data_IF_006140329096
#
_entry.id   IF_006140329096
#
_cell.length_a   1.000
_cell.length_b   1.000
_cell.length_c   1.000
_cell.angle_alpha   90.00
_cell.angle_beta   90.00
_cell.angle_gamma   90.00
#
_symmetry.space_group_name_H-M   'P 1'
#
loop_
_entity.id
_entity.type
_entity.pdbx_description
1 polymer ?
#
# COMPACT_ATOMS: atom_id res chain seq x y z
N UNK A 1 10.99 7.06 -1.01
CA UNK A 1 11.26 5.64 -1.03
C UNK A 1 11.40 4.88 -2.16
N UNK A 2 10.07 4.94 -3.12
CA UNK A 2 10.08 4.68 -4.55
C UNK A 2 11.20 4.47 -5.22
N UNK A 3 12.23 5.69 -5.37
CA UNK A 3 13.17 6.08 -5.72
C UNK A 3 14.61 4.87 -5.43
N UNK A 4 14.49 4.59 -4.18
CA UNK A 4 15.20 3.56 -3.48
C UNK A 4 14.94 1.97 -3.87
N UNK A 5 13.93 1.72 -4.22
CA UNK A 5 13.47 0.60 -4.53
C UNK A 5 13.30 0.46 -5.98
N UNK A 6 13.50 1.37 -6.78
CA UNK A 6 13.76 1.04 -8.39
C UNK A 6 15.07 0.87 -8.68
N UNK A 7 15.98 1.49 -8.12
CA UNK A 7 17.59 1.83 -8.00
C UNK A 7 17.98 0.46 -7.70
N UNK A 8 17.54 -0.50 -6.82
CA UNK A 8 18.62 -1.07 -6.19
C UNK A 8 17.61 -2.35 -5.73
N UNK A 9 17.44 -3.47 -6.33
CA UNK A 9 16.49 -4.53 -6.69
C UNK A 9 16.57 -5.61 -5.68
N UNK A 10 16.15 -5.63 -4.75
CA UNK A 10 16.49 -6.87 -3.37
C UNK A 10 15.18 -6.85 -2.87
N UNK A 11 15.30 -8.17 -1.85
CA UNK A 11 14.07 -8.46 -1.02
C UNK A 11 13.99 -8.01 -0.04
N UNK A 12 12.63 -7.22 -0.02
CA UNK A 12 12.05 -5.79 1.53
C UNK A 12 11.04 -6.08 1.80
N UNK A 13 10.15 -5.53 3.03
CA UNK A 13 8.98 -5.28 3.33
C UNK A 13 8.99 -3.38 3.26
N UNK A 14 8.21 -3.21 2.73
CA UNK A 14 7.65 -1.90 3.32
C UNK A 14 6.80 -2.19 4.54
N UNK A 15 6.80 -1.47 5.73
CA UNK A 15 5.38 -1.10 6.80
C UNK A 15 5.26 0.08 6.85
N UNK A 16 3.95 -0.08 6.82
CA UNK A 16 2.85 1.53 6.55
C UNK A 16 2.18 1.36 7.74
N UNK A 17 2.63 2.24 9.04
CA UNK A 17 2.17 2.47 9.85
C UNK A 17 0.91 3.27 10.20
N UNK A 18 -0.42 3.29 10.41
CA UNK A 18 -1.47 4.41 10.54
C UNK A 18 -1.80 4.41 8.90
N UNK A 19 -1.82 3.32 7.77
CA UNK A 19 -2.62 3.37 6.51
C UNK A 19 -3.67 3.74 6.32
N UNK A 20 -4.58 3.77 7.41
CA UNK A 20 -6.28 4.71 6.98
C UNK A 20 -5.90 6.19 6.75
N UNK A 21 -4.97 6.56 6.98
CA UNK A 21 -5.30 8.09 6.34
C UNK A 21 -4.50 8.35 5.10
N UNK A 22 -4.46 7.36 4.49
CA UNK A 22 -4.39 7.00 2.71
C UNK A 22 -5.17 6.58 2.35
N UNK A 23 -6.42 5.99 2.97
CA UNK A 23 -7.65 5.07 2.23
C UNK A 23 -8.83 6.20 2.46
N UNK A 24 -8.69 7.58 3.31
CA UNK A 24 -9.99 8.43 3.75
C UNK A 24 -10.09 8.86 2.13
N UNK A 25 -9.21 9.10 1.41
CA UNK A 25 -9.46 9.85 0.19
C UNK A 25 -9.43 8.64 -1.28
N UNK A 26 -10.04 8.97 -2.10
CA UNK A 26 -10.14 8.05 -2.65
C UNK A 26 -8.34 7.79 -4.01
N UNK A 27 -8.55 8.72 -4.09
CA UNK A 27 -7.08 9.70 -5.14
C UNK A 27 -5.77 8.88 -3.92
N UNK A 28 -6.13 8.78 -3.08
CA UNK A 28 -4.57 8.07 -1.69
C UNK A 28 -4.87 6.72 -2.17
N UNK A 29 -6.33 6.35 -1.85
CA UNK A 29 -6.46 4.67 -2.35
C UNK A 29 -6.34 4.40 -3.31
N UNK A 30 -6.38 4.80 -4.22
CA UNK A 30 -6.08 3.83 -5.70
C UNK A 30 -4.00 4.19 -6.16
N UNK A 31 -3.64 5.39 -5.61
CA UNK A 31 -2.29 5.41 -5.42
C UNK A 31 -1.92 4.51 -4.97
N UNK A 32 -1.71 4.22 -3.33
CA UNK A 32 -1.74 2.84 -2.30
C UNK A 32 -1.48 1.51 -3.18
N UNK A 33 -3.30 1.45 -4.15
CA UNK A 33 -3.30 0.16 -4.63
C UNK A 33 -2.45 0.06 -5.88
N UNK A 34 -1.90 1.32 -6.64
CA UNK A 34 -1.29 1.26 -8.11
C UNK A 34 -0.06 0.98 -7.47
N UNK A 35 0.67 1.60 -6.19
CA UNK A 35 1.84 1.03 -5.74
C UNK A 35 1.77 -0.04 -5.44
N UNK A 36 0.99 -0.83 -4.49
CA UNK A 36 1.01 -2.18 -4.62
C UNK A 36 1.19 -3.09 -5.25
N UNK A 37 0.43 -3.22 -6.48
CA UNK A 37 0.83 -3.75 -7.59
C UNK A 37 1.94 -3.81 -8.15
N UNK A 38 2.31 -2.25 -8.45
CA UNK A 38 4.34 -2.11 -8.64
C UNK A 38 5.06 -2.65 -7.84
N UNK A 39 4.99 -2.84 -6.44
CA UNK A 39 5.94 -3.02 -5.65
C UNK A 39 6.18 -4.79 -5.94
N UNK A 40 5.82 -5.45 -6.29
CA UNK A 40 5.60 -6.94 -6.90
C UNK A 40 6.67 -6.97 -7.61
N UNK A 41 7.06 -6.09 -8.58
CA UNK A 41 8.07 -6.23 -9.78
C UNK A 41 9.36 -5.90 -9.13
N UNK A 42 9.32 -5.72 -7.81
CA UNK A 42 10.74 -5.19 -7.14
C UNK A 42 11.10 -5.51 -6.09
N UNK A 43 10.45 -6.82 -6.09
CA UNK A 43 10.45 -7.98 -4.56
C UNK A 43 9.91 -6.76 -3.40
N UNK A 44 9.56 -6.10 -3.74
CA UNK A 44 8.92 -5.31 -2.71
C UNK A 44 7.52 -5.60 -1.97
N UNK A 45 7.34 -6.21 -0.71
CA UNK A 45 6.15 -6.58 -0.24
C UNK A 45 5.82 -5.34 0.86
N UNK A 46 4.20 -4.98 0.64
CA UNK A 46 4.04 -3.83 1.20
C UNK A 46 2.80 -4.73 2.80
N UNK A 47 3.46 -3.87 3.96
CA UNK A 47 2.52 -4.49 4.84
C UNK A 47 1.90 -3.26 5.47
N UNK A 48 0.46 -3.10 5.64
CA UNK A 48 0.15 -1.72 6.02
C UNK A 48 -0.91 -2.34 7.45
N UNK A 49 -0.68 -1.24 8.49
CA UNK A 49 -0.58 -1.36 10.08
C UNK A 49 -1.88 -0.31 10.28
N UNK A 50 -3.15 -0.32 10.63
CA UNK A 50 -4.20 -0.20 10.86
C UNK A 50 -4.71 -0.76 12.08
N UNK A 51 -5.55 0.53 12.48
CA UNK A 51 -6.14 0.52 14.15
C UNK A 51 -7.45 0.22 13.47
N UNK A 52 -8.51 1.03 12.32
CA UNK A 52 -9.66 1.04 12.00
C UNK A 52 -9.68 0.06 10.79
N UNK A 53 -10.52 -0.98 10.67
CA UNK A 53 -10.50 -1.68 9.18
C UNK A 53 -11.78 -1.52 8.59
N UNK A 54 -12.79 -1.17 9.24
CA UNK A 54 -13.28 -0.15 8.47
C UNK A 54 -13.32 0.74 7.46
N UNK A 55 -12.33 1.61 7.43
CA UNK A 55 -11.86 2.74 6.96
C UNK A 55 -11.46 2.17 5.39
N UNK A 56 -10.51 0.90 5.75
CA UNK A 56 -10.23 -0.08 4.55
C UNK A 56 -11.41 -0.59 3.88
N UNK A 57 -12.86 -1.10 4.54
CA UNK A 57 -13.96 -2.21 3.59
C UNK A 57 -14.76 -1.18 2.98
N UNK A 58 -14.56 0.26 3.91
CA UNK A 58 -15.16 1.02 3.06
C UNK A 58 -14.80 1.52 1.54
N UNK A 59 -14.25 1.19 0.93
CA UNK A 59 -13.66 1.77 -0.32
C UNK A 59 -13.43 0.40 -1.16
N UNK A 60 -13.73 0.61 -2.45
CA UNK A 60 -13.53 -0.68 -3.53
C UNK A 60 -11.68 -0.81 -3.56
N UNK A 61 -10.81 0.74 -3.46
CA UNK A 61 -9.79 0.25 -3.16
C UNK A 61 -9.18 -0.12 -2.12
N UNK A 62 -9.50 0.19 -0.95
CA UNK A 62 -9.16 -0.68 0.58
C UNK A 62 -9.83 -2.16 0.32
N UNK A 63 -10.26 -2.53 -0.32
CA UNK A 63 -10.62 -3.84 -0.42
C UNK A 63 -9.59 -4.89 -1.41
N UNK A 64 -9.29 -4.22 -2.54
CA UNK A 64 -8.65 -4.69 -3.29
C UNK A 64 -6.68 -4.78 -2.65
N UNK A 65 -6.72 -4.02 -1.47
CA UNK A 65 -5.32 -4.21 -0.97
C UNK A 65 -5.30 -5.41 0.40
N UNK A 66 -6.15 -5.56 0.26
CA UNK A 66 -6.51 -6.46 1.44
C UNK A 66 -6.36 -7.74 1.19
N UNK A 67 -6.92 -8.11 -0.66
CA UNK A 67 -6.87 -9.34 -1.24
C UNK A 67 -5.46 -9.56 -1.92
#
# INVERSE_FOLDING_TARGET
IWNKVRRDKKKRVLIVDEAWYLIKHKDSGAYLHNFAKRARKYHLGLTTITQDVEDFLSTEEGKAIVT
#
